data_IF_218952790918
#
_entry.id   IF_218952790918
#
_cell.length_a   1.000
_cell.length_b   1.000
_cell.length_c   1.000
_cell.angle_alpha   90.00
_cell.angle_beta   90.00
_cell.angle_gamma   90.00
#
_symmetry.space_group_name_H-M   'P 1'
#
loop_
_entity.id
_entity.type
_entity.pdbx_description
1 polymer ?
#
# COMPACT_ATOMS: atom_id res chain seq x y z
N UNK A 1 14.09 1.02 -11.43
CA UNK A 1 14.96 0.59 -9.78
C UNK A 1 14.68 1.75 -8.97
N UNK A 2 15.66 3.10 -8.98
CA UNK A 2 14.93 4.23 -7.94
C UNK A 2 13.67 4.60 -7.93
N UNK A 3 13.22 5.32 -9.09
CA UNK A 3 11.59 5.43 -9.26
C UNK A 3 10.78 4.54 -8.51
N UNK A 4 10.85 3.69 -8.49
CA UNK A 4 10.06 3.01 -7.98
C UNK A 4 10.17 2.58 -6.10
N UNK A 5 11.15 2.59 -5.80
CA UNK A 5 11.74 2.93 -4.49
C UNK A 5 10.55 4.22 -3.75
N UNK A 6 10.88 5.30 -4.29
CA UNK A 6 9.91 6.63 -4.29
C UNK A 6 8.96 6.24 -4.68
N UNK A 7 8.23 5.55 -4.77
CA UNK A 7 6.60 5.15 -4.73
C UNK A 7 6.33 4.55 -3.58
N UNK A 8 6.93 4.04 -2.87
CA UNK A 8 6.58 3.42 -1.54
C UNK A 8 7.26 4.03 -0.21
N UNK A 9 7.69 5.11 -0.10
CA UNK A 9 8.26 5.94 0.94
C UNK A 9 7.60 6.56 2.28
N UNK A 10 6.09 6.32 1.97
CA UNK A 10 5.10 6.73 2.72
C UNK A 10 5.51 8.33 2.95
N UNK A 11 5.98 8.97 2.35
CA UNK A 11 6.55 10.11 2.93
C UNK A 11 5.32 11.16 2.42
N UNK A 12 4.65 11.88 3.61
CA UNK A 12 3.44 12.76 3.02
C UNK A 12 3.72 14.14 2.50
N UNK A 13 4.86 14.34 2.05
CA UNK A 13 5.08 15.53 1.01
C UNK A 13 5.31 14.85 -0.87
N UNK A 14 5.19 13.89 -0.44
CA UNK A 14 5.25 12.85 -1.88
C UNK A 14 3.99 12.26 -2.43
N UNK A 15 2.94 12.38 -1.25
CA UNK A 15 1.57 11.68 -1.81
C UNK A 15 0.61 12.94 -2.74
N UNK A 16 1.16 13.79 -2.85
CA UNK A 16 0.35 14.85 -3.72
C UNK A 16 1.03 14.43 -5.14
N UNK A 17 2.22 14.13 -5.24
CA UNK A 17 2.25 14.20 -6.60
C UNK A 17 2.47 12.64 -7.16
N UNK A 18 1.52 11.70 -6.73
CA UNK A 18 0.80 10.51 -7.33
C UNK A 18 -0.48 10.10 -7.04
N UNK A 19 -1.10 11.23 -6.14
CA UNK A 19 -2.18 11.56 -5.82
C UNK A 19 -2.95 10.20 -5.07
N UNK A 20 -2.00 9.72 -4.10
CA UNK A 20 -2.13 8.98 -2.64
C UNK A 20 -0.95 7.99 -2.53
N UNK A 21 -0.74 7.50 -1.68
CA UNK A 21 -0.53 5.63 -1.47
C UNK A 21 -0.51 4.68 -2.25
N UNK A 22 -1.85 4.99 -2.17
CA UNK A 22 -2.71 3.80 -2.94
C UNK A 22 -2.47 3.68 -4.49
N UNK A 23 -2.21 4.75 -4.99
CA UNK A 23 -1.76 5.38 -6.60
C UNK A 23 -0.49 4.88 -6.61
N UNK A 24 0.26 5.34 -5.56
CA UNK A 24 2.04 5.29 -5.69
C UNK A 24 2.28 3.82 -5.86
N UNK A 25 1.33 2.80 -4.89
CA UNK A 25 2.10 1.59 -4.38
C UNK A 25 1.32 0.49 -5.71
N UNK A 26 0.18 1.40 -6.80
CA UNK A 26 -0.10 1.11 -8.46
C UNK A 26 1.24 1.23 -8.85
N UNK A 27 1.88 2.19 -8.98
CA UNK A 27 2.98 2.66 -10.15
C UNK A 27 3.60 1.28 -9.79
N UNK A 28 4.13 1.18 -8.16
CA UNK A 28 5.09 0.21 -8.27
C UNK A 28 5.19 -0.83 -8.37
N UNK A 29 3.89 -1.30 -8.48
CA UNK A 29 3.66 -3.11 -9.14
C UNK A 29 3.61 -3.04 -10.98
N UNK A 30 3.54 -1.74 -11.17
CA UNK A 30 4.18 -1.63 -12.84
C UNK A 30 5.84 -1.14 -13.07
N UNK A 31 6.43 -0.54 -12.10
CA UNK A 31 7.79 -0.25 -12.52
C UNK A 31 8.61 -1.34 -11.72
N UNK A 32 8.04 -2.21 -11.12
CA UNK A 32 9.05 -3.48 -10.59
C UNK A 32 9.57 -4.15 -11.42
N UNK A 33 8.40 -4.98 -12.33
CA UNK A 33 8.08 -5.61 -13.54
C UNK A 33 8.96 -5.25 -14.41
N UNK A 34 8.36 -3.94 -14.90
CA UNK A 34 9.39 -3.02 -16.22
C UNK A 34 10.98 -3.02 -15.77
N UNK A 35 11.15 -2.95 -14.32
CA UNK A 35 13.13 -2.59 -14.25
C UNK A 35 13.18 -4.50 -14.21
N UNK A 36 12.68 -5.04 -14.40
CA UNK A 36 13.59 -6.37 -14.37
C UNK A 36 13.64 -6.58 -16.46
N UNK A 37 12.38 -6.26 -17.24
CA UNK A 37 12.53 -6.61 -18.28
C UNK A 37 13.11 -5.55 -18.90
N UNK A 38 13.83 -4.59 -18.45
CA UNK A 38 14.24 -3.70 -18.99
C UNK A 38 15.87 -3.82 -18.60
N UNK A 39 16.42 -4.49 -17.40
CA UNK A 39 17.33 -5.20 -17.24
C UNK A 39 17.41 -6.30 -18.06
N UNK A 40 16.44 -7.13 -18.38
CA UNK A 40 17.02 -8.09 -19.41
C UNK A 40 17.22 -8.01 -20.87
N UNK A 41 16.83 -6.86 -21.17
CA UNK A 41 16.69 -6.17 -22.68
C UNK A 41 18.45 -5.42 -22.49
N UNK A 42 18.94 -5.26 -21.25
CA UNK A 42 20.22 -4.41 -21.02
C UNK A 42 21.34 -5.88 -21.21
N UNK A 43 20.94 -6.74 -20.71
CA UNK A 43 21.89 -7.63 -20.39
C UNK A 43 21.84 -8.48 -22.39
N UNK A 44 20.63 -8.64 -22.83
CA UNK A 44 20.72 -8.91 -24.47
C UNK A 44 21.02 -8.22 -25.44
N UNK A 45 21.44 -6.95 -24.89
CA UNK A 45 22.19 -6.02 -25.91
C UNK A 45 23.53 -6.13 -25.92
N UNK A 46 24.42 -6.10 -24.23
CA UNK A 46 25.59 -6.39 -24.12
C UNK A 46 25.69 -8.58 -24.79
N UNK A 47 24.98 -8.80 -24.40
CA UNK A 47 25.76 -10.05 -25.81
C UNK A 47 25.63 -9.88 -26.71
N UNK A 48 24.53 -9.31 -27.44
CA UNK A 48 24.96 -8.99 -29.01
C UNK A 48 25.95 -8.23 -29.52
N UNK A 49 26.43 -7.07 -28.36
CA UNK A 49 27.46 -6.10 -28.88
C UNK A 49 28.59 -7.10 -28.42
N UNK A 50 29.15 -8.09 -27.86
CA UNK A 50 30.46 -9.25 -27.48
C UNK A 50 30.29 -10.13 -28.53
N UNK A 51 29.13 -10.48 -29.17
CA UNK A 51 29.13 -11.75 -30.18
C UNK A 51 29.45 -10.95 -31.54
N UNK A 52 29.32 -9.48 -31.62
CA UNK A 52 29.94 -8.07 -32.77
C UNK A 52 31.80 -8.20 -32.72
N UNK A 53 31.95 -8.36 -31.37
CA UNK A 53 33.31 -7.97 -30.71
C UNK A 53 34.01 -9.14 -31.17
N UNK A 54 33.63 -10.53 -31.29
CA UNK A 54 34.25 -11.59 -31.29
C UNK A 54 34.60 -12.51 -29.91
N UNK A 55 34.24 -12.17 -28.64
CA UNK A 55 34.09 -12.30 -27.36
C UNK A 55 33.04 -13.59 -26.81
N UNK A 56 33.65 -14.14 -25.95
CA UNK A 56 32.63 -15.36 -25.27
C UNK A 56 31.56 -14.64 -24.55
N UNK A 57 30.07 -15.41 -25.03
CA UNK A 57 29.17 -15.21 -24.71
C UNK A 57 29.10 -15.39 -22.89
N UNK A 58 30.27 -16.44 -22.55
CA UNK A 58 30.22 -17.38 -21.81
C UNK A 58 30.64 -16.47 -20.32
N UNK A 59 31.35 -15.65 -20.82
CA UNK A 59 32.09 -14.25 -19.82
C UNK A 59 30.78 -13.35 -19.03
N UNK A 60 29.46 -13.45 -19.89
CA UNK A 60 28.86 -12.71 -19.25
C UNK A 60 27.77 -13.16 -18.02
N UNK A 61 28.26 -14.62 -18.32
CA UNK A 61 26.86 -15.53 -17.68
C UNK A 61 27.63 -16.38 -16.34
N UNK A 62 28.46 -16.51 -16.60
CA UNK A 62 29.40 -17.20 -15.34
C UNK A 62 30.41 -16.04 -14.83
N UNK A 63 29.87 -16.05 -13.66
CA UNK A 63 30.68 -15.76 -12.21
C UNK A 63 32.09 -16.43 -12.17
N UNK A 64 33.36 -15.59 -11.86
CA UNK A 64 34.84 -15.89 -11.42
C UNK A 64 35.03 -16.28 -12.45
N UNK A 65 34.75 -16.45 -13.37
CA UNK A 65 35.77 -16.67 -15.05
C UNK A 65 36.31 -15.62 -15.22
N UNK A 66 35.89 -14.01 -15.00
CA UNK A 66 36.92 -13.17 -15.31
C UNK A 66 37.02 -12.00 -14.08
N UNK A 67 37.79 -11.18 -14.25
CA UNK A 67 37.87 -10.02 -13.54
C UNK A 67 36.69 -9.23 -12.43
N UNK A 68 37.41 -9.18 -11.08
CA UNK A 68 36.23 -9.30 -10.07
C UNK A 68 35.04 -8.35 -10.33
N UNK A 69 35.03 -7.63 -10.23
CA UNK A 69 34.03 -6.41 -10.98
C UNK A 69 32.84 -6.73 -11.96
N UNK A 70 33.27 -7.86 -12.53
CA UNK A 70 32.25 -8.22 -13.54
C UNK A 70 31.35 -9.39 -13.39
N UNK A 71 32.21 -9.98 -11.96
CA UNK A 71 31.22 -11.49 -11.06
C UNK A 71 30.66 -10.76 -10.34
N UNK A 72 30.85 -9.57 -9.85
CA UNK A 72 29.75 -8.85 -9.44
C UNK A 72 28.22 -8.32 -10.05
N UNK A 73 28.42 -7.61 -11.13
CA UNK A 73 27.65 -7.77 -12.21
C UNK A 73 26.93 -9.03 -12.27
N UNK A 74 27.32 -10.25 -12.39
CA UNK A 74 26.75 -10.72 -12.83
C UNK A 74 26.07 -11.54 -11.49
N UNK A 75 26.51 -11.76 -10.68
CA UNK A 75 25.89 -11.98 -9.28
C UNK A 75 24.22 -10.88 -9.05
N UNK A 76 24.64 -9.44 -9.07
CA UNK A 76 23.75 -8.81 -8.65
C UNK A 76 22.41 -9.19 -9.76
N UNK A 77 22.63 -9.39 -10.82
CA UNK A 77 21.99 -9.53 -12.22
C UNK A 77 21.15 -10.94 -11.87
N UNK A 78 21.77 -12.04 -11.05
CA UNK A 78 21.04 -13.03 -10.62
C UNK A 78 20.16 -13.05 -9.48
N UNK A 79 20.46 -11.91 -8.95
CA UNK A 79 20.41 -11.80 -7.61
C UNK A 79 18.56 -11.10 -7.56
N UNK A 80 18.93 -10.31 -8.70
CA UNK A 80 17.56 -9.54 -9.26
C UNK A 80 16.31 -10.36 -9.67
N UNK A 81 17.37 -11.08 -10.51
CA UNK A 81 16.32 -12.27 -11.28
C UNK A 81 15.38 -12.84 -9.93
N UNK A 82 16.33 -13.81 -9.14
CA UNK A 82 16.00 -14.34 -8.29
C UNK A 82 14.76 -13.82 -7.40
N UNK A 83 15.24 -12.29 -6.90
CA UNK A 83 14.65 -11.37 -5.77
C UNK A 83 12.91 -10.76 -6.47
N UNK A 84 13.26 -11.07 -7.70
CA UNK A 84 12.28 -10.52 -8.60
C UNK A 84 11.28 -11.54 -9.29
N UNK A 85 11.38 -12.91 -9.36
CA UNK A 85 10.87 -14.04 -8.99
C UNK A 85 9.66 -14.30 -7.85
N UNK A 86 10.75 -14.18 -6.87
CA UNK A 86 10.12 -14.49 -5.56
C UNK A 86 9.23 -13.65 -5.23
N UNK A 87 9.35 -12.11 -5.68
CA UNK A 87 8.30 -10.98 -5.27
C UNK A 87 7.22 -11.73 -6.05
N UNK A 88 6.81 -12.69 -6.75
CA UNK A 88 5.35 -12.76 -7.65
C UNK A 88 4.83 -14.35 -6.98
N UNK A 89 6.10 -15.28 -6.12
CA UNK A 89 5.73 -16.08 -4.98
C UNK A 89 4.37 -15.86 -4.12
N UNK A 90 3.32 -16.76 -4.47
CA UNK A 90 1.74 -16.23 -3.52
C UNK A 90 1.92 -17.34 -3.12
N UNK A 91 2.57 -18.17 -2.68
CA UNK A 91 3.00 -19.23 -1.39
C UNK A 91 3.72 -19.09 -0.52
N UNK A 92 4.56 -17.64 -0.60
CA UNK A 92 4.69 -17.25 0.50
C UNK A 92 4.31 -16.57 1.51
N UNK A 93 4.28 -16.62 3.38
CA UNK A 93 3.55 -15.58 3.52
C UNK A 93 4.17 -14.23 3.62
N UNK A 94 2.88 -12.94 3.78
CA UNK A 94 3.07 -11.66 3.68
C UNK A 94 4.31 -11.46 4.28
N UNK A 95 4.75 -11.52 5.75
CA UNK A 95 6.02 -11.02 6.43
C UNK A 95 7.68 -11.64 6.07
N UNK A 96 7.37 -13.11 5.42
CA UNK A 96 8.49 -13.47 4.55
C UNK A 96 8.90 -13.11 3.33
N UNK A 97 7.60 -12.99 2.89
CA UNK A 97 7.58 -11.97 1.33
C UNK A 97 8.05 -10.49 1.36
N UNK A 98 7.94 -9.91 2.68
CA UNK A 98 8.56 -8.73 2.88
C UNK A 98 9.74 -8.35 3.13
N UNK A 99 10.26 -9.36 3.89
CA UNK A 99 11.53 -9.44 4.14
C UNK A 99 12.59 -9.88 3.18
N UNK A 100 12.27 -10.70 2.36
CA UNK A 100 12.81 -11.35 1.48
C UNK A 100 12.89 -9.62 0.15
N UNK A 101 11.49 -9.00 -0.15
CA UNK A 101 11.54 -8.15 -0.72
C UNK A 101 12.23 -7.02 -0.42
N UNK A 102 12.34 -6.92 0.97
CA UNK A 102 13.12 -5.47 1.46
C UNK A 102 14.53 -5.70 1.44
N UNK A 103 15.31 -6.75 0.52
CA UNK A 103 16.59 -7.02 -0.09
C UNK A 103 16.85 -6.49 -1.41
N UNK A 104 15.73 -6.43 -2.40
CA UNK A 104 15.81 -5.48 -3.76
C UNK A 104 16.08 -4.29 -3.41
N UNK A 105 16.58 -3.48 -2.25
CA UNK A 105 16.64 -2.55 -2.16
C UNK A 105 18.72 -2.58 -1.93
N UNK A 106 19.29 -3.51 -1.29
CA UNK A 106 20.71 -4.14 -1.12
C UNK A 106 21.29 -4.21 -2.38
N UNK A 107 20.67 -4.62 -3.74
CA UNK A 107 20.73 -5.56 -4.54
C UNK A 107 20.55 -4.26 -5.24
N UNK A 108 19.92 -3.32 -5.40
CA UNK A 108 19.50 -1.61 -6.29
C UNK A 108 20.89 -0.98 -5.95
N UNK A 109 21.41 -1.20 -4.39
CA UNK A 109 22.76 -0.10 -4.45
C UNK A 109 24.29 -0.85 -5.04
N UNK A 110 24.24 -2.31 -5.07
CA UNK A 110 24.96 -2.96 -5.65
C UNK A 110 25.02 -2.54 -7.27
N UNK A 111 23.59 -2.31 -7.66
CA UNK A 111 23.79 -2.25 -9.40
C UNK A 111 23.90 -0.29 -9.46
N UNK A 112 23.77 -0.09 -8.41
CA UNK A 112 24.13 1.29 -8.63
C UNK A 112 25.79 1.53 -8.41
N UNK A 113 26.32 1.25 -7.62
CA UNK A 113 27.68 0.87 -7.51
C UNK A 113 28.34 0.88 -8.80
N UNK A 114 28.25 0.09 -9.56
CA UNK A 114 28.35 -0.71 -10.84
C UNK A 114 28.08 0.89 -12.01
N UNK A 115 26.92 1.24 -12.02
CA UNK A 115 26.48 2.20 -13.06
C UNK A 115 27.36 3.38 -12.85
N UNK A 116 28.22 3.74 -11.51
CA UNK A 116 28.86 4.54 -11.29
C UNK A 116 30.50 4.61 -11.47
N UNK A 117 31.03 3.23 -11.23
CA UNK A 117 31.98 2.50 -11.35
C UNK A 117 32.45 2.47 -12.71
N UNK A 118 31.44 1.30 -13.52
CA UNK A 118 32.16 1.37 -14.50
C UNK A 118 32.54 2.09 -15.82
N UNK A 119 33.70 2.14 -16.35
CA UNK A 119 34.10 3.39 -17.48
C UNK A 119 33.31 2.83 -18.26
N UNK A 120 32.71 3.82 -19.06
CA UNK A 120 31.66 4.37 -20.50
C UNK A 120 31.03 5.50 -20.70
N UNK A 121 30.19 5.23 -21.60
CA UNK A 121 29.66 6.35 -21.82
C UNK A 121 28.66 7.01 -21.17
N UNK A 122 28.62 6.79 -19.48
CA UNK A 122 27.85 7.07 -18.71
C UNK A 122 28.90 8.27 -17.82
N UNK A 123 29.91 7.57 -17.99
CA UNK A 123 31.20 8.40 -17.61
C UNK A 123 31.76 9.69 -18.13
N UNK A 124 31.68 9.64 -19.20
CA UNK A 124 32.15 10.66 -20.15
C UNK A 124 31.20 11.31 -20.50
N UNK A 125 30.06 11.23 -20.16
CA UNK A 125 28.64 12.10 -20.52
C UNK A 125 28.18 12.79 -19.07
N UNK A 126 28.48 13.71 -18.52
CA UNK A 126 28.68 14.37 -17.24
C UNK A 126 26.83 14.55 -16.67
N UNK A 127 26.46 15.85 -17.57
CA UNK A 127 24.84 15.48 -17.65
C UNK A 127 24.00 14.35 -17.44
N UNK A 128 24.03 13.05 -17.99
CA UNK A 128 23.91 11.79 -17.47
C UNK A 128 24.38 11.45 -16.20
N UNK A 129 25.42 11.13 -16.10
CA UNK A 129 26.36 10.74 -15.03
C UNK A 129 25.38 11.65 -13.58
N UNK A 130 25.29 12.42 -13.57
CA UNK A 130 24.32 13.79 -12.62
C UNK A 130 23.12 13.19 -12.58
N UNK A 131 22.72 12.87 -13.54
CA UNK A 131 21.25 12.85 -13.57
C UNK A 131 20.76 11.13 -12.85
N UNK A 132 21.67 10.33 -13.24
CA UNK A 132 21.93 9.14 -12.26
C UNK A 132 22.36 8.89 -11.26
N UNK A 133 22.93 9.97 -10.78
CA UNK A 133 23.27 9.58 -9.34
C UNK A 133 22.46 10.95 -8.57
N UNK A 134 21.90 11.55 -8.92
CA UNK A 134 20.85 11.72 -7.80
C UNK A 134 19.72 11.11 -8.30
N UNK A 135 19.34 10.52 -8.97
CA UNK A 135 18.21 9.22 -8.95
C UNK A 135 18.80 8.16 -8.34
N UNK A 136 20.28 7.67 -7.81
CA UNK A 136 20.74 6.36 -6.92
C UNK A 136 20.70 7.59 -5.79
N UNK A 137 20.82 8.34 -5.35
CA UNK A 137 20.60 9.01 -3.65
C UNK A 137 18.97 9.18 -3.64
N UNK A 138 18.49 9.80 -4.56
CA UNK A 138 17.09 9.53 -3.92
C UNK A 138 16.43 8.67 -4.04
N UNK A 139 16.59 6.92 -4.83
CA UNK A 139 16.33 5.45 -4.32
C UNK A 139 16.98 4.98 -3.17
N UNK A 140 18.21 5.05 -2.85
CA UNK A 140 18.61 4.82 -1.71
C UNK A 140 17.90 5.45 -0.48
N UNK A 141 18.30 6.71 -0.57
CA UNK A 141 17.62 7.49 0.85
C UNK A 141 16.06 7.32 0.64
N UNK A 142 15.14 6.54 -0.35
CA UNK A 142 14.20 6.22 -0.28
C UNK A 142 13.72 4.71 0.42
N UNK A 143 14.76 4.09 0.12
CA UNK A 143 15.03 2.68 0.81
C UNK A 143 15.24 2.68 1.95
N UNK A 144 16.54 3.83 2.31
CA UNK A 144 16.70 3.48 3.98
C UNK A 144 16.00 4.34 4.75
N UNK A 145 14.91 5.02 4.46
CA UNK A 145 13.56 5.77 5.15
C UNK A 145 13.05 4.79 5.19
N UNK A 146 12.22 4.22 3.99
CA UNK A 146 11.59 3.44 4.23
C UNK A 146 11.93 1.75 4.95
N UNK A 147 12.61 1.63 5.14
CA UNK A 147 12.95 -0.16 5.75
C UNK A 147 13.95 0.55 7.10
N UNK A 148 14.07 1.71 7.78
CA UNK A 148 15.37 1.80 8.92
C UNK A 148 14.07 3.08 9.33
N UNK A 149 14.35 4.08 8.91
CA UNK A 149 13.54 5.17 9.54
C UNK A 149 12.48 5.39 9.96
N UNK A 150 11.59 4.54 9.03
CA UNK A 150 9.99 5.18 9.03
C UNK A 150 9.36 4.85 10.53
N UNK A 151 9.84 3.86 10.95
CA UNK A 151 9.29 3.45 12.26
C UNK A 151 9.34 4.19 13.48
N UNK A 152 10.84 5.15 13.48
CA UNK A 152 11.22 6.33 14.29
C UNK A 152 10.37 7.77 13.67
N UNK A 153 10.50 8.01 12.05
CA UNK A 153 10.33 9.47 11.73
C UNK A 153 9.16 9.51 11.55
N UNK A 154 8.26 8.40 11.10
CA UNK A 154 6.97 7.96 10.25
C UNK A 154 5.82 9.15 11.22
N UNK A 155 4.88 9.58 10.62
CA UNK A 155 4.10 10.11 11.23
C UNK A 155 2.97 9.68 12.10
N UNK A 156 3.80 9.19 13.34
CA UNK A 156 3.15 8.15 14.27
C UNK A 156 2.19 9.32 15.37
N UNK A 157 0.83 8.52 15.81
CA UNK A 157 -0.26 8.99 16.65
C UNK A 157 -0.22 7.45 17.49
N UNK A 158 -0.13 8.31 18.93
CA UNK A 158 -0.61 6.98 20.06
C UNK A 158 -2.37 7.41 20.62
N UNK A 159 -2.67 5.98 20.36
CA UNK A 159 -4.17 5.50 20.70
C UNK A 159 -4.21 4.71 21.98
N UNK A 160 -5.19 4.65 22.60
CA UNK A 160 -5.76 3.82 23.93
C UNK A 160 -6.82 3.33 22.92
N UNK A 161 -6.55 1.35 23.07
CA UNK A 161 -8.17 1.18 23.07
C UNK A 161 -8.93 0.89 23.61
N UNK A 162 -9.93 2.09 23.71
CA UNK A 162 -11.63 2.29 24.28
C UNK A 162 -12.74 0.50 23.97
N UNK A 163 -12.06 -0.08 23.10
CA UNK A 163 -13.31 -1.17 22.98
C UNK A 163 -12.91 -1.82 21.85
N UNK A 164 -13.21 -3.12 21.81
CA UNK A 164 -13.40 -4.11 19.92
C UNK A 164 -14.88 -4.41 20.73
N UNK A 165 -15.46 -4.32 19.66
CA UNK A 165 -16.69 -4.30 18.79
C UNK A 165 -16.71 -5.27 18.23
N UNK A 166 -17.43 -6.56 18.68
CA UNK A 166 -17.72 -7.74 17.17
C UNK A 166 -18.93 -7.34 16.81
N UNK A 167 -18.63 -7.45 15.34
CA UNK A 167 -19.95 -7.11 14.16
C UNK A 167 -20.25 -8.99 13.66
N UNK A 168 -19.76 -9.90 14.21
CA UNK A 168 -19.94 -10.73 13.28
C UNK A 168 -18.91 -11.20 12.12
N UNK A 169 -19.32 -12.52 11.55
CA UNK A 169 -18.69 -13.29 10.10
C UNK A 169 -17.34 -12.34 10.34
N UNK A 170 -16.48 -12.65 11.58
CA UNK A 170 -15.16 -12.40 11.96
C UNK A 170 -14.54 -10.88 11.32
N UNK A 171 -15.62 -10.30 11.46
CA UNK A 171 -15.88 -8.69 11.36
C UNK A 171 -15.55 -7.59 12.87
N UNK A 172 -14.92 -7.17 13.11
CA UNK A 172 -14.33 -6.65 14.45
C UNK A 172 -14.38 -5.00 14.74
N UNK A 173 -14.60 -3.80 15.03
CA UNK A 173 -14.62 -2.66 15.10
C UNK A 173 -13.54 -2.37 16.68
N UNK A 174 -12.54 -1.66 15.88
CA UNK A 174 -11.74 -1.38 17.62
C UNK A 174 -11.87 0.15 17.52
N UNK A 175 -12.75 0.63 18.43
CA UNK A 175 -12.63 1.99 18.62
C UNK A 175 -11.44 2.80 19.72
N UNK A 176 -11.21 3.77 19.43
CA UNK A 176 -9.78 3.98 19.94
C UNK A 176 -9.93 5.26 20.28
N UNK A 177 -9.43 5.91 21.57
CA UNK A 177 -8.91 7.78 21.95
C UNK A 177 -7.56 7.64 21.64
N UNK A 178 -7.27 9.27 21.39
CA UNK A 178 -6.07 9.77 21.26
C UNK A 178 -5.47 10.27 22.41
N UNK A 179 -4.69 9.19 22.60
CA UNK A 179 -3.89 10.22 24.06
C UNK A 179 -3.49 11.47 24.14
N UNK A 180 -2.27 11.97 22.83
CA UNK A 180 -1.97 13.41 23.02
C UNK A 180 -2.27 14.27 21.97
N UNK A 181 -2.53 13.52 20.92
CA UNK A 181 -2.70 14.19 19.60
C UNK A 181 -3.53 13.89 18.61
N UNK A 182 -4.81 14.02 18.34
CA UNK A 182 -5.80 13.25 17.35
C UNK A 182 -4.90 13.93 16.52
N UNK A 183 -5.30 12.86 15.56
CA UNK A 183 -4.73 13.04 14.01
C UNK A 183 -6.15 13.25 13.00
N UNK A 184 -5.23 14.45 12.32
CA UNK A 184 -6.21 15.08 11.54
C UNK A 184 -6.43 14.32 10.16
N UNK A 185 -7.64 13.94 9.53
CA UNK A 185 -7.34 13.16 8.08
C UNK A 185 -8.63 13.69 7.65
N UNK A 186 -8.92 13.01 6.42
CA UNK A 186 -10.10 13.02 5.13
C UNK A 186 -10.84 11.69 5.08
N UNK A 187 -12.11 11.68 5.12
CA UNK A 187 -12.52 10.51 4.85
C UNK A 187 -12.75 9.81 3.98
N UNK A 188 -12.51 8.33 4.10
CA UNK A 188 -11.71 7.70 3.10
C UNK A 188 -10.20 7.22 2.89
N UNK A 189 -9.38 8.07 3.64
CA UNK A 189 -8.25 7.63 4.31
C UNK A 189 -8.15 6.52 4.97
N UNK A 190 -6.49 5.79 5.01
CA UNK A 190 -6.21 4.85 5.78
C UNK A 190 -5.31 4.78 7.06
N UNK A 191 -5.07 4.21 7.78
CA UNK A 191 -3.65 4.16 8.86
C UNK A 191 -2.77 2.76 8.71
N UNK A 192 -1.75 2.83 8.90
CA UNK A 192 -0.91 1.77 9.52
C UNK A 192 -1.34 1.43 10.41
N UNK A 193 -1.67 0.57 11.21
CA UNK A 193 -1.90 0.07 12.59
C UNK A 193 -0.25 -1.03 13.15
N UNK A 194 0.34 -0.56 14.32
CA UNK A 194 0.65 -1.40 15.43
C UNK A 194 0.36 -2.04 16.49
N UNK A 195 0.37 -2.95 16.88
CA UNK A 195 -0.03 -3.03 18.79
C UNK A 195 1.59 -3.58 18.76
N UNK A 196 2.13 -2.62 19.69
CA UNK A 196 3.41 -2.92 20.64
C UNK A 196 3.87 -4.17 21.25
N UNK A 197 2.76 -4.31 22.04
CA UNK A 197 2.70 -5.41 23.33
C UNK A 197 2.48 -6.94 22.47
N UNK A 198 1.95 -7.05 21.23
CA UNK A 198 1.64 -8.15 20.15
C UNK A 198 3.29 -8.97 20.74
N UNK A 199 2.99 -10.20 21.33
CA UNK A 199 4.23 -10.91 20.73
C UNK A 199 4.50 -11.35 19.67
N UNK A 200 5.47 -11.00 19.03
CA UNK A 200 6.07 -11.76 18.03
C UNK A 200 5.87 -11.14 16.32
N UNK A 201 4.94 -10.21 16.67
CA UNK A 201 4.70 -9.47 15.01
C UNK A 201 4.88 -7.57 15.81
N UNK A 202 5.83 -7.41 17.03
CA UNK A 202 5.94 -5.57 17.31
C UNK A 202 6.55 -4.69 16.11
N UNK A 203 7.15 -5.35 14.97
CA UNK A 203 7.57 -4.25 14.33
C UNK A 203 6.70 -4.08 12.77
N UNK A 204 5.57 -4.94 13.10
CA UNK A 204 4.72 -5.00 11.46
C UNK A 204 3.90 -3.92 11.57
N UNK A 205 3.93 -3.53 10.59
CA UNK A 205 2.50 -2.25 9.95
C UNK A 205 1.45 -2.44 9.46
N UNK A 206 0.37 -2.51 9.48
CA UNK A 206 -1.05 -3.28 8.60
C UNK A 206 -1.90 -1.82 8.32
N UNK A 207 -2.08 -2.01 7.37
CA UNK A 207 -3.27 -0.95 6.79
C UNK A 207 -4.67 -1.62 7.09
N UNK A 208 -4.93 -0.18 7.64
CA UNK A 208 -6.93 -0.67 7.26
C UNK A 208 -7.23 0.77 7.71
N UNK A 209 -8.19 0.69 6.71
CA UNK A 209 -9.14 2.16 6.04
C UNK A 209 -9.61 2.18 7.80
N UNK A 210 -9.69 3.55 7.55
CA UNK A 210 -10.76 4.34 8.48
C UNK A 210 -12.19 4.42 8.53
N UNK A 211 -12.94 3.82 9.30
CA UNK A 211 -14.15 4.33 8.96
C UNK A 211 -15.28 5.03 10.25
N UNK A 212 -14.25 5.70 11.03
CA UNK A 212 -15.14 6.64 11.55
C UNK A 212 -14.80 7.95 11.13
N UNK A 213 -15.80 8.72 11.35
CA UNK A 213 -16.06 10.54 10.24
C UNK A 213 -14.63 11.27 11.18
N UNK A 214 -13.77 12.06 10.81
CA UNK A 214 -12.98 13.22 11.19
C UNK A 214 -13.56 14.17 12.40
N UNK A 215 -15.09 13.99 12.52
CA UNK A 215 -15.53 15.15 13.61
C UNK A 215 -15.76 14.24 14.59
N UNK A 216 -15.81 13.03 14.49
CA UNK A 216 -16.13 12.79 15.77
C UNK A 216 -14.48 12.21 16.20
N UNK A 217 -14.62 12.23 18.19
CA UNK A 217 -13.31 12.47 18.16
C UNK A 217 -13.09 10.81 18.84
N UNK A 218 -13.69 9.21 18.48
CA UNK A 218 -12.89 8.02 18.58
C UNK A 218 -12.57 8.07 16.96
N UNK A 219 -11.14 7.17 16.63
CA UNK A 219 -11.01 6.94 15.54
C UNK A 219 -11.65 5.23 15.44
N UNK A 220 -12.18 5.07 15.18
CA UNK A 220 -12.46 3.42 14.50
C UNK A 220 -12.04 2.85 13.15
N UNK A 221 -11.74 1.86 13.34
CA UNK A 221 -10.90 0.47 12.51
C UNK A 221 -11.69 -0.63 11.95
N UNK A 222 -12.51 -0.94 11.36
CA UNK A 222 -13.15 -1.83 11.02
C UNK A 222 -12.63 -2.56 10.05
N UNK A 223 -12.77 -4.09 10.73
CA UNK A 223 -11.22 -5.18 10.51
C UNK A 223 -11.86 -6.42 10.36
N UNK A 224 -11.59 -7.16 9.17
CA UNK A 224 -11.66 -8.62 8.96
C UNK A 224 -10.87 -9.56 9.90
N UNK A 225 -10.89 -10.30 10.40
CA UNK A 225 -9.95 -11.36 11.03
C UNK A 225 -9.79 -12.48 10.59
N UNK A 226 -9.02 -12.32 9.73
CA UNK A 226 -8.45 -13.17 8.39
C UNK A 226 -7.14 -13.78 8.79
N UNK A 227 -6.20 -13.02 8.70
CA UNK A 227 -4.76 -13.20 9.01
C UNK A 227 -4.10 -13.41 10.72
N UNK A 228 -2.85 -13.73 10.49
CA UNK A 228 -2.32 -14.25 11.63
C UNK A 228 -2.62 -12.85 13.21
N UNK A 229 -2.19 -12.25 12.37
CA UNK A 229 -2.09 -10.60 13.10
C UNK A 229 -3.63 -10.27 13.56
N UNK A 230 -4.51 -9.93 12.70
CA UNK A 230 -6.06 -9.54 12.60
C UNK A 230 -6.60 -10.75 13.32
N UNK A 231 -6.57 -11.97 13.76
CA UNK A 231 -7.15 -12.89 14.36
C UNK A 231 -7.01 -12.51 16.43
N UNK A 232 -5.49 -12.23 16.27
CA UNK A 232 -5.46 -11.38 17.99
C UNK A 232 -5.80 -10.38 18.20
N UNK A 233 -6.57 -9.62 17.19
CA UNK A 233 -7.32 -8.28 17.83
C UNK A 233 -8.55 -8.01 18.74
N UNK A 234 -9.11 -9.01 18.47
CA UNK A 234 -10.48 -9.28 19.40
C UNK A 234 -9.47 -9.69 21.24
N UNK A 235 -8.70 -10.31 21.03
CA UNK A 235 -8.39 -10.34 22.42
C UNK A 235 -7.74 -9.07 23.21
N UNK A 236 -7.81 -7.75 22.70
CA UNK A 236 -6.87 -6.98 23.10
C UNK A 236 -7.81 -6.30 24.36
N UNK A 237 -7.39 -5.71 25.37
CA UNK A 237 -8.03 -5.10 26.31
C UNK A 237 -8.24 -4.25 26.11
N UNK A 238 -9.15 -3.31 26.84
CA UNK A 238 -9.10 -1.88 26.53
C UNK A 238 -7.87 -1.44 27.63
N UNK A 239 -7.36 -0.36 27.33
CA UNK A 239 -6.52 0.81 27.77
C UNK A 239 -5.12 -0.23 26.91
N UNK A 240 -5.31 -1.08 26.30
CA UNK A 240 -4.42 -1.44 25.28
C UNK A 240 -3.37 -0.58 24.93
N UNK A 241 -2.10 0.05 24.16
CA UNK A 241 -1.30 1.17 23.54
C UNK A 241 -1.62 0.28 22.22
N UNK A 242 -2.06 1.59 21.16
CA UNK A 242 -1.82 1.70 19.74
C UNK A 242 -0.91 2.45 19.08
N UNK A 243 -0.33 1.89 17.75
CA UNK A 243 0.43 3.27 17.51
C UNK A 243 -0.34 3.39 16.07
N UNK A 244 -0.84 3.99 15.53
CA UNK A 244 -1.56 4.34 14.13
C UNK A 244 -0.66 5.54 13.96
N UNK A 245 0.11 5.17 12.24
CA UNK A 245 0.89 5.64 11.33
C UNK A 245 -0.08 6.39 10.29
N UNK A 246 -0.40 7.42 10.48
CA UNK A 246 -0.97 8.02 8.93
C UNK A 246 -1.65 9.11 9.22
N UNK A 247 -2.29 10.25 8.52
CA UNK A 247 -3.35 9.59 7.44
C UNK A 247 -2.84 9.08 5.93
N UNK A 248 -3.02 7.77 5.16
CA UNK A 248 -2.58 7.87 4.05
C UNK A 248 -3.63 7.59 2.61
N UNK A 249 -3.74 7.95 1.73
CA UNK A 249 -4.53 7.54 0.61
C UNK A 249 -5.27 8.76 -0.33
N UNK A 250 -5.40 8.22 -1.31
CA UNK A 250 -5.92 9.41 -2.10
C UNK A 250 -7.29 9.07 -2.68
N UNK A 251 -8.05 8.09 -1.80
CA UNK A 251 -9.41 7.78 -1.78
C UNK A 251 -10.29 8.55 -1.17
N UNK A 252 -10.43 9.68 -1.11
CA UNK A 252 -11.28 10.44 -0.18
C UNK A 252 -12.20 11.55 -0.83
N UNK A 253 -13.01 11.84 -0.04
CA UNK A 253 -14.43 12.89 -0.33
C UNK A 253 -14.33 14.13 -1.10
N UNK A 254 -12.89 14.58 -0.13
CA UNK A 254 -12.89 16.01 -0.52
C UNK A 254 -12.19 15.95 -1.88
N UNK A 255 -11.79 14.78 -2.82
CA UNK A 255 -11.50 14.54 -4.29
C UNK A 255 -12.80 14.43 -5.12
N UNK A 256 -13.24 14.21 -4.52
CA UNK A 256 -14.85 14.09 -5.09
C UNK A 256 -15.58 15.23 -4.81
N UNK A 257 -15.12 16.46 -3.94
CA UNK A 257 -16.00 17.47 -4.09
C UNK A 257 -16.84 18.11 -5.31
N UNK A 258 -15.74 18.47 -6.45
CA UNK A 258 -16.98 19.01 -7.41
C UNK A 258 -18.22 18.42 -8.11
N UNK A 259 -17.97 17.34 -7.49
CA UNK A 259 -19.53 16.26 -7.99
C UNK A 259 -20.38 16.43 -7.22
N UNK A 260 -21.56 16.51 -7.65
CA UNK A 260 -22.99 16.71 -6.87
C UNK A 260 -23.62 15.67 -6.71
N UNK A 261 -23.16 14.78 -7.52
CA UNK A 261 -23.68 13.38 -7.59
C UNK A 261 -23.08 11.91 -7.31
N UNK A 262 -22.56 11.17 -6.59
CA UNK A 262 -21.78 10.29 -6.31
C UNK A 262 -22.43 8.83 -6.44
N UNK A 263 -21.82 7.86 -6.76
CA UNK A 263 -22.41 6.15 -6.88
C UNK A 263 -20.74 5.79 -5.85
N UNK A 264 -21.07 5.11 -4.82
CA UNK A 264 -20.38 4.70 -3.59
C UNK A 264 -20.95 3.36 -3.83
N UNK A 265 -20.06 1.89 -3.87
CA UNK A 265 -19.80 0.65 -4.12
C UNK A 265 -19.32 0.28 -3.58
N UNK A 266 -19.54 -0.24 -2.19
CA UNK A 266 -18.80 -1.01 -1.30
C UNK A 266 -18.86 -2.88 -1.09
N UNK A 267 -18.17 -3.45 -1.51
CA UNK A 267 -18.25 -4.81 -1.28
C UNK A 267 -17.54 -5.39 -0.27
N UNK A 268 -18.46 -6.17 0.74
CA UNK A 268 -18.07 -6.53 2.07
C UNK A 268 -17.36 -5.88 2.97
N UNK A 269 -15.93 -6.01 3.42
CA UNK A 269 -15.42 -5.10 4.06
C UNK A 269 -15.08 -3.62 3.62
N UNK A 270 -15.15 -3.86 2.12
CA UNK A 270 -14.71 -2.70 1.69
C UNK A 270 -15.77 -1.73 1.27
N UNK A 271 -16.81 -1.83 2.63
CA UNK A 271 -17.79 -0.64 2.69
C UNK A 271 -17.49 0.35 4.09
N UNK A 272 -16.03 0.13 4.40
CA UNK A 272 -15.66 1.21 5.53
C UNK A 272 -15.18 2.26 5.51
N UNK A 273 -14.49 2.70 4.28
CA UNK A 273 -14.42 4.03 3.69
C UNK A 273 -15.41 4.71 3.90
N UNK A 274 -16.78 4.41 3.32
CA UNK A 274 -17.51 4.94 3.08
C UNK A 274 -18.57 5.09 4.92
N UNK A 275 -18.63 4.26 5.37
CA UNK A 275 -19.13 4.73 6.83
C UNK A 275 -18.51 5.98 7.17
N UNK A 276 -17.65 6.11 7.29
CA UNK A 276 -16.67 7.21 7.70
C UNK A 276 -16.77 8.44 6.63
N UNK A 277 -17.05 8.55 5.50
CA UNK A 277 -17.52 9.38 4.00
C UNK A 277 -18.92 10.03 4.50
N UNK A 278 -19.87 8.59 4.72
CA UNK A 278 -21.35 8.89 4.83
C UNK A 278 -21.52 9.76 6.16
N UNK A 279 -20.68 9.40 7.50
CA UNK A 279 -21.04 9.89 8.80
C UNK A 279 -20.53 11.70 8.42
N UNK A 280 -18.98 11.89 7.59
CA UNK A 280 -18.50 13.22 7.51
C UNK A 280 -19.52 13.94 6.71
N UNK A 281 -20.28 13.67 5.51
CA UNK A 281 -21.37 14.45 4.77
C UNK A 281 -22.12 14.85 5.30
N UNK A 282 -22.92 14.13 5.77
CA UNK A 282 -24.06 14.03 6.99
C UNK A 282 -23.63 15.34 8.08
N UNK A 283 -22.70 15.43 8.69
CA UNK A 283 -22.24 16.31 9.92
C UNK A 283 -22.44 17.60 9.63
N UNK A 284 -21.13 17.32 7.97
CA UNK A 284 -21.06 18.80 6.99
C UNK A 284 -22.31 19.54 6.09
N UNK A 285 -23.46 18.74 6.57
CA UNK A 285 -24.47 19.28 5.50
C UNK A 285 -24.37 19.59 4.30
N UNK A 286 -23.43 18.32 3.20
CA UNK A 286 -22.98 18.77 2.29
C UNK A 286 -23.40 18.11 1.44
N UNK A 287 -24.99 18.53 0.85
CA UNK A 287 -26.11 18.30 0.19
C UNK A 287 -25.58 17.54 -1.16
N UNK A 288 -24.69 16.25 -1.18
CA UNK A 288 -24.72 15.66 -2.37
C UNK A 288 -25.33 14.60 -2.62
N UNK A 289 -26.10 14.04 -3.42
CA UNK A 289 -27.19 13.03 -3.70
C UNK A 289 -26.05 11.64 -3.76
N UNK A 290 -25.93 11.02 -3.28
CA UNK A 290 -25.30 9.60 -2.89
C UNK A 290 -25.99 8.43 -2.99
N UNK A 291 -25.48 7.39 -3.95
CA UNK A 291 -26.28 6.05 -4.00
C UNK A 291 -25.41 5.45 -3.34
N UNK A 292 -25.51 4.44 -2.46
CA UNK A 292 -24.90 3.80 -1.55
C UNK A 292 -25.28 2.35 -2.42
N UNK A 293 -24.48 1.46 -2.71
CA UNK A 293 -24.39 0.28 -2.27
C UNK A 293 -23.82 -0.89 -2.01
N UNK A 294 -24.31 -1.73 -1.39
CA UNK A 294 -23.43 -2.14 -0.40
C UNK A 294 -23.95 -3.63 -0.18
N UNK A 295 -22.58 -4.39 -1.68
CA UNK A 295 -22.28 -5.42 -2.14
C UNK A 295 -22.36 -6.60 -1.06
N UNK A 296 -22.78 -7.57 -1.05
CA UNK A 296 -22.22 -8.93 -0.08
C UNK A 296 -22.45 -10.26 -0.47
N UNK A 297 -22.31 -11.47 -0.26
CA UNK A 297 -22.42 -12.40 -1.08
C UNK A 297 -23.88 -13.20 -0.30
N UNK A 298 -24.35 -13.35 1.06
CA UNK A 298 -25.34 -13.44 1.59
C UNK A 298 -26.02 -11.84 2.62
N UNK A 299 -27.25 -11.59 2.53
CA UNK A 299 -27.72 -10.42 3.71
C UNK A 299 -27.35 -10.85 5.04
N UNK A 300 -26.84 -11.99 5.84
CA UNK A 300 -26.24 -12.18 6.77
C UNK A 300 -24.57 -11.35 6.98
N UNK A 301 -24.34 -11.35 5.69
CA UNK A 301 -23.04 -11.05 5.66
C UNK A 301 -22.47 -9.25 5.69
N UNK A 302 -23.96 -8.62 5.87
CA UNK A 302 -24.12 -7.43 5.73
C UNK A 302 -24.37 -6.66 7.09
N UNK A 303 -22.73 -7.31 7.83
CA UNK A 303 -22.77 -6.46 8.87
C UNK A 303 -22.92 -4.95 9.43
N UNK A 304 -22.98 -4.25 8.65
CA UNK A 304 -23.27 -2.64 8.52
C UNK A 304 -24.61 -2.23 8.24
N UNK A 305 -25.33 -3.18 7.63
CA UNK A 305 -26.48 -2.96 6.80
C UNK A 305 -27.79 -2.09 8.11
N UNK A 306 -27.79 -2.26 9.21
CA UNK A 306 -28.16 -1.99 10.58
C UNK A 306 -27.79 -0.46 11.06
N UNK A 307 -26.93 -0.21 10.88
CA UNK A 307 -26.06 1.16 11.17
C UNK A 307 -26.63 1.80 9.94
N UNK A 308 -26.19 1.54 9.26
CA UNK A 308 -26.38 2.36 7.58
C UNK A 308 -27.60 2.44 7.81
N UNK A 309 -28.85 2.14 7.71
CA UNK A 309 -30.23 2.31 7.60
C UNK A 309 -30.84 3.18 9.03
N UNK A 310 -30.06 2.70 10.47
CA UNK A 310 -30.44 3.47 11.64
C UNK A 310 -29.78 5.32 11.53
N UNK A 311 -28.54 5.51 10.88
CA UNK A 311 -27.59 6.63 11.50
C UNK A 311 -27.74 7.19 10.14
N UNK A 312 -28.02 6.71 8.83
CA UNK A 312 -27.58 7.84 7.99
C UNK A 312 -29.20 7.52 6.76
N UNK A 313 -30.24 7.02 6.78
CA UNK A 313 -31.18 6.98 5.98
C UNK A 313 -32.36 8.21 7.04
N UNK A 314 -32.25 8.75 8.29
CA UNK A 314 -33.22 9.05 8.75
C UNK A 314 -33.55 10.23 8.69
N UNK A 315 -32.37 10.91 8.01
CA UNK A 315 -32.21 12.42 7.91
C UNK A 315 -32.58 12.27 6.34
N UNK A 316 -33.17 13.75 6.04
CA UNK A 316 -33.88 14.25 4.59
C UNK A 316 -33.25 13.64 4.16
N UNK A 317 -33.35 12.30 3.05
CA UNK A 317 -32.16 11.37 2.79
C UNK A 317 -31.50 11.94 1.31
N UNK A 318 -30.32 12.53 1.19
CA UNK A 318 -29.24 12.86 0.13
C UNK A 318 -29.23 11.61 -0.19
N UNK A 319 -29.22 10.62 0.46
CA UNK A 319 -28.50 9.06 0.04
C UNK A 319 -29.66 7.68 -0.19
N UNK A 320 -29.14 7.96 -0.71
CA UNK A 320 -30.22 6.32 -1.82
C UNK A 320 -29.52 5.11 -1.46
N UNK A 321 -30.01 4.04 -0.46
CA UNK A 321 -28.79 2.94 -0.27
C UNK A 321 -29.54 1.71 -0.83
N UNK A 322 -28.94 0.79 -1.30
CA UNK A 322 -29.59 -0.41 -1.83
C UNK A 322 -28.38 -1.41 -0.93
N UNK A 323 -29.01 -2.81 -0.26
CA UNK A 323 -28.36 -3.77 -0.18
C UNK A 323 -28.67 -5.11 -0.95
N UNK A 324 -27.11 -5.75 -1.78
CA UNK A 324 -27.08 -5.97 -2.97
C UNK A 324 -26.41 -7.43 -2.65
N UNK A 325 -27.19 -8.51 -2.25
CA UNK A 325 -26.92 -10.09 -2.34
C UNK A 325 -26.76 -10.84 -3.37
N UNK A 326 -25.57 -11.37 -3.74
CA UNK A 326 -25.61 -11.57 -4.80
C UNK A 326 -25.40 -13.28 -4.35
N UNK A 327 -25.67 -13.68 -3.64
CA UNK A 327 -26.55 -14.98 -4.09
C UNK A 327 -27.90 -15.31 -4.81
N UNK A 328 -28.23 -14.20 -4.34
CA UNK A 328 -29.94 -13.81 -4.81
C UNK A 328 -30.38 -13.28 -6.11
N UNK A 329 -29.69 -12.26 -6.49
CA UNK A 329 -29.35 -10.96 -7.37
C UNK A 329 -28.04 -11.57 -8.23
N UNK A 330 -27.28 -12.21 -8.30
CA UNK A 330 -26.08 -12.63 -9.34
C UNK A 330 -25.71 -11.42 -9.14
N UNK A 331 -24.08 -11.76 -10.22
CA UNK A 331 -22.93 -10.51 -9.53
C UNK A 331 -23.39 -9.21 -10.28
N UNK A 332 -23.44 -8.13 -9.26
CA UNK A 332 -23.18 -6.90 -9.79
C UNK A 332 -22.81 -6.55 -10.88
N UNK A 333 -22.99 -6.68 -12.42
CA UNK A 333 -21.94 -6.24 -13.36
C UNK A 333 -22.37 -4.84 -13.75
N UNK A 334 -21.39 -3.99 -13.03
CA UNK A 334 -21.20 -2.81 -13.91
C UNK A 334 -20.45 -2.78 -15.00
N UNK A 335 -21.08 -1.99 -16.21
CA UNK A 335 -20.47 -2.05 -17.85
C UNK A 335 -19.29 -1.70 -17.44
N UNK A 336 -18.71 -2.67 -17.61
CA UNK A 336 -16.70 -2.57 -18.00
C UNK A 336 -16.11 -3.47 -16.95
N UNK A 337 -16.75 -4.32 -15.94
CA UNK A 337 -15.84 -4.94 -15.09
C UNK A 337 -15.91 -6.70 -15.36
N UNK A 338 -15.32 -7.15 -16.25
CA UNK A 338 -14.67 -8.41 -17.16
C UNK A 338 -14.55 -9.28 -15.80
N UNK A 339 -14.55 -9.55 -14.70
CA UNK A 339 -14.09 -10.46 -14.03
C UNK A 339 -15.04 -9.80 -12.52
N UNK A 340 -16.02 -11.28 -12.12
CA UNK A 340 -16.77 -11.77 -11.02
C UNK A 340 -15.60 -12.39 -10.15
#
# INVERSE_FOLDING_TARGET
MAIAMLTVVRAHALQPVFGGLDRAVRFHRILGPSAIVLLIVHVVFLALAQLEGGTSIGDLFIPFWSESARSMDIIIFYLLLLLGGLAYDRRMSYERWLSVHRLTGLVFLGGAAHAVIEPGTIADFEPLRTWMVILILAGGAAWLYRVVLFNRLGPRYLYLLKTVVSRGNNIIDLVMLPVDRRMMYEPGTFVFLRVPDMEGQQKELHPFSISSSPVERDLRLSIRTVGGFTRRLPSLEAGTQLDVYGPFGGFTSHRYAPFRRLVCIGAGIGITPFLGMLAFEISNRDFRRIWLYYVVRDEKDAVYDSEIRESYLDTESYIDYELWPTAHRGCARCAGCLTC
#
